data_IF_640511153031
#
_entry.id   IF_640511153031
#
_cell.length_a   1.000
_cell.length_b   1.000
_cell.length_c   1.000
_cell.angle_alpha   90.00
_cell.angle_beta   90.00
_cell.angle_gamma   90.00
#
_symmetry.space_group_name_H-M   'P 1'
#
loop_
_entity.id
_entity.type
_entity.pdbx_description
1 polymer ?
#
# COMPACT_ATOMS: atom_id res chain seq x y z
N UNK A 1 -13.86 24.13 7.66
CA UNK A 1 -14.34 22.79 8.00
C UNK A 1 -12.82 22.69 6.76
N UNK A 2 -12.26 21.37 7.36
CA UNK A 2 -10.86 20.92 6.73
C UNK A 2 -11.47 20.07 5.42
N UNK A 3 -10.56 20.36 4.20
CA UNK A 3 -11.25 19.12 3.09
C UNK A 3 -10.47 17.94 3.21
N UNK A 4 -11.31 17.11 2.67
CA UNK A 4 -10.89 15.37 2.88
C UNK A 4 -9.58 15.64 2.42
N UNK A 5 -8.54 16.38 0.88
CA UNK A 5 -7.74 16.21 0.98
C UNK A 5 -7.19 16.76 1.83
N UNK A 6 -6.79 18.04 2.39
CA UNK A 6 -6.46 18.30 3.21
C UNK A 6 -5.77 17.66 4.76
N UNK A 7 -7.23 17.28 5.30
CA UNK A 7 -7.34 16.04 6.43
C UNK A 7 -5.62 14.74 5.92
N UNK A 8 -5.97 14.50 5.03
CA UNK A 8 -5.16 12.95 4.30
C UNK A 8 -3.88 13.46 4.50
N UNK A 9 -3.77 15.13 4.10
CA UNK A 9 -2.39 15.44 3.98
C UNK A 9 -1.61 15.97 5.09
N UNK A 10 -2.45 15.76 6.16
CA UNK A 10 -1.71 16.16 7.57
C UNK A 10 -1.80 14.78 8.12
N UNK A 11 -2.48 13.73 7.34
CA UNK A 11 -2.38 12.17 8.10
C UNK A 11 -0.94 11.40 7.74
N UNK A 12 -0.32 12.33 6.20
CA UNK A 12 0.83 12.05 5.77
C UNK A 12 1.73 12.40 6.40
N UNK A 13 1.30 13.77 6.73
CA UNK A 13 2.95 14.48 7.67
C UNK A 13 3.05 13.82 9.11
N UNK A 14 1.93 13.19 10.06
CA UNK A 14 2.04 12.95 10.90
C UNK A 14 2.40 11.23 10.88
N UNK A 15 1.89 10.60 9.81
CA UNK A 15 2.51 9.41 9.98
C UNK A 15 4.45 9.32 9.22
N UNK A 16 4.56 10.29 8.72
CA UNK A 16 6.22 10.64 8.24
C UNK A 16 7.67 10.78 9.33
N UNK A 17 6.70 11.66 10.20
CA UNK A 17 6.73 11.82 11.63
C UNK A 17 7.23 10.86 12.26
N UNK A 18 6.05 10.09 12.43
CA UNK A 18 6.05 8.76 12.95
C UNK A 18 6.48 7.52 12.68
N UNK A 19 7.01 7.30 11.47
CA UNK A 19 7.98 6.48 11.33
C UNK A 19 9.30 6.12 11.63
N UNK A 20 9.81 7.12 11.27
CA UNK A 20 11.04 7.98 12.20
C UNK A 20 11.20 7.97 13.38
N UNK A 21 10.43 8.22 14.56
CA UNK A 21 10.94 7.97 16.00
C UNK A 21 11.25 6.76 16.53
N UNK A 22 11.56 5.57 16.18
CA UNK A 22 11.88 4.38 16.45
C UNK A 22 12.27 3.61 15.74
N UNK A 23 13.60 2.50 15.55
CA UNK A 23 13.99 1.52 14.71
C UNK A 23 12.25 0.53 14.87
N UNK A 24 11.97 0.43 16.00
CA UNK A 24 10.79 -0.66 15.78
C UNK A 24 9.49 0.00 14.72
N UNK A 25 9.14 1.31 14.85
CA UNK A 25 8.09 1.65 13.21
C UNK A 25 8.73 2.05 12.40
N UNK A 26 10.23 2.53 12.69
CA UNK A 26 10.69 2.10 10.93
C UNK A 26 10.66 0.77 10.45
N UNK A 27 10.83 -0.26 10.84
CA UNK A 27 10.59 -1.87 10.68
C UNK A 27 9.50 -2.11 10.20
N UNK A 28 8.58 -1.88 11.69
CA UNK A 28 6.70 -2.12 10.35
C UNK A 28 6.40 -1.55 9.57
N UNK A 29 7.01 -0.13 9.02
CA UNK A 29 6.53 0.42 8.44
C UNK A 29 7.19 -0.10 7.02
N UNK A 30 8.55 -0.42 6.50
CA UNK A 30 9.23 -1.25 5.73
C UNK A 30 8.83 -2.54 5.64
N UNK A 31 8.06 -3.32 6.78
CA UNK A 31 7.19 -4.72 6.40
C UNK A 31 6.24 -4.40 5.29
N UNK A 32 5.25 -3.32 5.45
CA UNK A 32 4.44 -3.09 4.59
C UNK A 32 4.58 -2.70 3.78
N UNK A 33 5.52 -1.48 3.30
CA UNK A 33 6.19 -1.32 1.80
C UNK A 33 6.86 -2.38 1.21
N UNK A 34 7.47 -3.39 1.76
CA UNK A 34 7.68 -4.60 1.19
C UNK A 34 7.15 -5.35 0.51
N UNK A 35 5.75 -5.71 0.89
CA UNK A 35 4.43 -6.09 0.22
C UNK A 35 3.89 -5.27 -1.42
N UNK A 36 4.18 -3.80 -0.76
CA UNK A 36 3.40 -2.68 -1.86
C UNK A 36 4.89 -2.02 -2.21
N UNK A 37 5.95 -2.21 -2.82
CA UNK A 37 7.12 -2.13 -3.48
C UNK A 37 6.95 -1.17 -4.47
N UNK A 38 5.68 -1.72 -5.31
CA UNK A 38 5.26 -0.98 -6.79
C UNK A 38 4.40 0.57 -6.64
N UNK A 39 4.24 1.17 -4.93
CA UNK A 39 3.62 2.16 -4.66
C UNK A 39 4.36 2.97 -4.49
N UNK A 40 5.24 4.40 -5.15
CA UNK A 40 5.50 5.30 -5.05
C UNK A 40 5.69 5.57 -3.13
N UNK A 41 6.74 6.52 -2.67
CA UNK A 41 6.95 6.22 -1.05
C UNK A 41 5.49 7.02 -0.12
N UNK A 42 5.24 8.47 -0.75
CA UNK A 42 3.59 8.39 -0.52
C UNK A 42 2.50 7.48 0.13
N UNK A 43 2.44 7.42 -1.13
CA UNK A 43 1.47 6.33 -0.79
C UNK A 43 1.66 5.12 -0.29
N UNK A 44 2.93 4.20 -0.40
CA UNK A 44 3.24 3.21 0.82
C UNK A 44 2.83 3.97 2.42
N UNK A 45 3.18 4.90 2.15
CA UNK A 45 3.63 5.70 4.12
C UNK A 45 1.48 5.94 4.30
N UNK A 46 0.88 6.08 3.19
CA UNK A 46 -0.88 6.15 3.39
C UNK A 46 -1.37 4.79 3.68
N UNK A 47 -0.31 3.81 2.79
CA UNK A 47 -1.30 2.31 2.79
C UNK A 47 -0.56 2.19 4.41
N UNK A 48 0.34 2.15 4.98
CA UNK A 48 0.89 1.59 6.44
C UNK A 48 0.28 2.15 7.35
N UNK A 49 -0.20 3.85 7.26
CA UNK A 49 -1.00 4.69 8.29
C UNK A 49 -2.40 3.78 8.79
N UNK A 50 -2.83 3.46 7.46
CA UNK A 50 -4.45 3.12 7.27
C UNK A 50 -4.46 1.64 7.71
N UNK A 51 -3.57 0.75 6.98
CA UNK A 51 -4.12 -0.73 6.95
C UNK A 51 -2.48 -1.51 7.30
N UNK A 52 -1.46 -1.10 8.03
CA UNK A 52 -0.40 -1.75 8.26
C UNK A 52 -0.33 -3.50 7.59
N UNK A 53 -1.54 -4.11 7.83
CA UNK A 53 -2.06 -5.73 7.24
C UNK A 53 -2.11 -5.43 6.01
N UNK A 54 -2.25 -4.86 5.06
CA UNK A 54 -2.24 -4.87 3.61
C UNK A 54 -1.04 -5.65 2.38
N UNK A 55 -1.34 -6.30 1.95
CA UNK A 55 -0.51 -7.38 1.22
C UNK A 55 -0.64 -7.54 -0.38
N UNK A 56 -2.18 -6.47 -0.79
CA UNK A 56 -1.83 -6.12 -2.01
C UNK A 56 -3.34 -5.65 -2.45
N UNK A 57 -2.70 -4.00 -2.72
CA UNK A 57 -3.52 -3.20 -2.60
C UNK A 57 -3.94 -2.90 -4.74
N UNK A 58 -5.27 -2.69 -5.13
CA UNK A 58 -5.23 -2.01 -5.94
C UNK A 58 -6.43 -1.04 -5.98
N UNK A 59 -7.16 -0.06 -7.41
CA UNK A 59 -8.15 0.10 -7.37
C UNK A 59 -9.70 -0.48 -7.57
N UNK A 60 -10.55 0.10 -7.40
CA UNK A 60 -11.97 -0.85 -7.80
C UNK A 60 -11.89 -1.54 -8.73
N UNK A 61 -11.49 -0.69 -10.37
CA UNK A 61 -11.51 -0.71 -11.64
C UNK A 61 -11.20 -2.17 -11.91
N UNK A 62 -9.57 -2.02 -11.14
CA UNK A 62 -8.63 -2.84 -11.42
C UNK A 62 -9.03 -4.49 -10.95
N UNK A 63 -9.72 -4.34 -9.85
CA UNK A 63 -10.21 -5.52 -9.33
C UNK A 63 -11.55 -6.15 -9.99
N UNK A 64 -12.30 -5.29 -10.31
CA UNK A 64 -13.18 -5.73 -11.32
C UNK A 64 -13.00 -5.99 -12.42
N UNK A 65 -12.39 -5.27 -13.35
CA UNK A 65 -12.17 -5.58 -14.63
C UNK A 65 -10.76 -6.18 -15.12
N UNK A 66 -9.65 -6.28 -14.52
CA UNK A 66 -8.49 -6.69 -15.15
C UNK A 66 -8.54 -8.22 -13.98
N UNK A 67 -8.85 -7.89 -12.86
CA UNK A 67 -8.97 -9.27 -12.14
C UNK A 67 -10.32 -10.41 -12.18
N UNK A 68 -11.05 -9.61 -12.28
CA UNK A 68 -12.69 -10.37 -12.66
C UNK A 68 -13.18 -10.76 -10.47
N UNK A 69 -12.83 -10.08 -9.96
CA UNK A 69 -12.78 -10.57 -8.34
C UNK A 69 -13.90 -9.10 -8.24
N UNK A 70 -14.42 -8.62 -7.27
CA UNK A 70 -15.45 -8.17 -6.70
C UNK A 70 -15.29 -7.30 -5.84
N UNK A 71 -14.64 -5.76 -5.08
CA UNK A 71 -14.80 -5.72 -3.83
C UNK A 71 -15.90 -6.22 -3.04
N UNK A 72 -15.98 -6.18 -2.11
CA UNK A 72 -17.35 -6.79 -0.87
C UNK A 72 -17.88 -5.03 -0.88
N UNK A 73 -19.45 -5.35 -0.38
CA UNK A 73 -20.06 -4.24 -0.27
C UNK A 73 -19.66 -3.67 1.31
N UNK A 74 -19.37 -2.69 1.55
CA UNK A 74 -19.39 -1.97 2.84
C UNK A 74 -17.32 -1.77 3.23
N UNK A 75 -16.99 -2.64 2.07
CA UNK A 75 -15.56 -2.55 2.33
C UNK A 75 -14.69 -1.02 2.13
N UNK A 76 -13.87 -0.59 3.24
CA UNK A 76 -13.22 0.85 3.29
C UNK A 76 -12.23 0.77 2.52
N UNK A 77 -11.94 1.57 1.33
CA UNK A 77 -10.87 2.08 0.66
C UNK A 77 -10.08 3.03 1.60
N UNK A 78 -8.60 2.26 0.99
CA UNK A 78 -7.64 3.22 1.77
C UNK A 78 -7.36 4.33 0.94
N UNK A 79 -7.23 5.55 1.33
CA UNK A 79 -6.89 6.70 0.56
C UNK A 79 -5.56 7.28 0.46
N UNK A 80 -5.21 7.28 -0.66
CA UNK A 80 -3.93 7.42 -1.13
C UNK A 80 -3.78 8.70 -2.04
N UNK A 81 -2.58 9.93 -1.69
CA UNK A 81 -2.54 11.06 -2.30
C UNK A 81 -1.68 10.65 -3.55
N UNK A 82 -2.46 11.16 -4.59
CA UNK A 82 -1.55 11.29 -5.62
C UNK A 82 -0.98 12.80 -5.79
N UNK A 83 0.34 12.62 -5.82
CA UNK A 83 0.94 13.97 -5.48
C UNK A 83 1.70 14.38 -7.27
N UNK A 84 1.36 13.36 -8.60
CA UNK A 84 1.83 14.08 -9.73
C UNK A 84 1.39 14.97 -10.35
N UNK A 85 0.24 15.08 -10.36
CA UNK A 85 -0.13 16.64 -10.75
C UNK A 85 0.26 18.14 -9.74
N UNK A 86 -0.24 19.15 -10.07
CA UNK A 86 0.05 20.56 -9.94
C UNK A 86 -0.79 20.51 -8.34
N UNK A 87 -2.15 20.22 -8.31
CA UNK A 87 -2.55 19.61 -7.37
C UNK A 87 -3.07 18.16 -6.74
N UNK A 88 -2.76 18.02 -5.62
CA UNK A 88 -2.83 16.66 -4.77
C UNK A 88 -4.51 16.08 -4.94
N UNK A 89 -4.54 15.15 -5.30
CA UNK A 89 -5.69 14.18 -6.02
C UNK A 89 -5.94 12.73 -4.95
N UNK A 90 -7.02 12.77 -4.23
CA UNK A 90 -7.25 11.74 -3.66
C UNK A 90 -7.53 10.33 -4.51
N UNK A 91 -7.23 9.27 -4.13
CA UNK A 91 -8.03 7.99 -5.18
C UNK A 91 -7.92 6.88 -3.59
N UNK A 92 -8.38 6.11 -4.29
CA UNK A 92 -9.12 4.66 -3.26
C UNK A 92 -8.70 3.50 -3.93
N UNK A 93 -7.60 2.89 -2.69
CA UNK A 93 -7.70 1.44 -3.18
C UNK A 93 -7.95 0.53 -2.41
N UNK A 94 -8.31 -0.61 -2.68
CA UNK A 94 -8.84 -1.63 -1.97
C UNK A 94 -7.30 -2.79 -1.97
N UNK A 95 -7.84 -3.79 -0.50
CA UNK A 95 -6.77 -4.48 -0.47
C UNK A 95 -7.38 -6.19 -0.68
N UNK A 96 -6.65 -6.77 -1.82
CA UNK A 96 -7.19 -8.38 -1.71
C UNK A 96 -7.89 -8.93 -0.80
N UNK A 97 -8.03 -8.81 1.03
CA UNK A 97 -8.94 -9.34 1.25
C UNK A 97 -10.31 -8.79 1.47
N UNK A 98 -10.37 -7.17 1.09
CA UNK A 98 -11.55 -6.74 0.93
C UNK A 98 -12.67 -7.36 -0.73
N UNK A 99 -11.49 -8.06 -1.36
CA UNK A 99 -12.30 -8.89 -2.67
C UNK A 99 -12.98 -9.87 -2.18
N UNK A 100 -13.80 -10.34 -3.03
CA UNK A 100 -14.69 -11.82 -3.43
C UNK A 100 -14.30 -12.05 -4.84
N UNK A 101 -13.95 -13.81 -4.90
CA UNK A 101 -13.76 -14.01 -6.09
C UNK A 101 -15.35 -14.53 -7.33
N UNK A 102 -15.29 -14.17 -8.28
CA UNK A 102 -16.23 -14.41 -9.29
C UNK A 102 -15.75 -15.94 -10.18
N UNK A 103 -16.66 -16.87 -10.63
CA UNK A 103 -15.94 -17.45 -12.18
C UNK A 103 -14.61 -17.26 -12.97
N UNK A 104 -13.67 -17.88 -13.03
CA UNK A 104 -13.04 -17.12 -13.79
C UNK A 104 -11.59 -16.32 -13.15
N UNK A 105 -12.25 -15.96 -11.64
CA UNK A 105 -10.92 -15.04 -11.09
C UNK A 105 -9.79 -15.24 -11.34
N UNK A 106 -8.88 -14.08 -11.51
CA UNK A 106 -7.28 -14.40 -11.83
C UNK A 106 -6.89 -14.11 -10.55
N UNK A 107 -5.48 -15.16 -10.31
CA UNK A 107 -5.31 -15.75 -9.16
C UNK A 107 -4.25 -14.39 -8.67
N UNK A 108 -4.25 -14.34 -7.54
CA UNK A 108 -3.23 -13.17 -6.97
C UNK A 108 -2.35 -13.68 -6.58
N UNK A 109 -0.83 -13.44 -7.15
CA UNK A 109 0.38 -13.68 -7.06
C UNK A 109 0.78 -12.61 -5.94
N UNK A 110 0.63 -13.55 -4.22
CA UNK A 110 1.48 -12.56 -3.33
C UNK A 110 2.95 -12.37 -3.26
N UNK A 111 3.41 -11.48 -3.20
CA UNK A 111 4.79 -11.87 -3.00
C UNK A 111 5.41 -11.78 -1.50
N UNK A 112 6.03 -12.88 -1.21
CA UNK A 112 6.78 -12.62 0.13
C UNK A 112 8.21 -13.21 0.67
N UNK A 113 8.66 -12.86 1.59
CA UNK A 113 9.89 -12.68 2.12
C UNK A 113 9.97 -14.44 2.06
N UNK A 114 10.61 -15.56 1.68
CA UNK A 114 11.38 -16.31 1.95
C UNK A 114 12.39 -16.30 2.29
N UNK A 115 13.04 -17.47 3.47
CA UNK A 115 14.61 -17.66 3.48
C UNK A 115 15.44 -17.66 2.64
N UNK A 116 15.11 -18.10 1.47
CA UNK A 116 15.65 -18.58 -0.09
C UNK A 116 16.36 -16.89 -0.71
N UNK A 117 15.19 -15.79 -0.38
CA UNK A 117 15.75 -14.74 -0.84
C UNK A 117 16.55 -13.99 -0.27
N UNK A 118 16.74 -14.27 1.28
CA UNK A 118 17.58 -13.27 2.30
C UNK A 118 18.95 -12.76 1.62
N UNK A 119 19.92 -14.22 1.21
CA UNK A 119 21.06 -13.84 0.83
C UNK A 119 21.47 -13.26 -0.14
N UNK A 120 20.70 -13.70 -1.38
CA UNK A 120 20.40 -12.59 -2.62
C UNK A 120 20.34 -11.02 -2.16
N UNK A 121 19.35 -10.57 -1.87
CA UNK A 121 18.64 -9.32 -1.58
C UNK A 121 20.05 -8.60 -0.49
N UNK A 122 20.36 -9.21 0.58
CA UNK A 122 21.58 -8.64 1.11
C UNK A 122 23.02 -8.36 0.49
N UNK A 123 23.09 -9.28 -0.15
CA UNK A 123 24.24 -9.41 -1.05
C UNK A 123 24.08 -7.89 -2.38
N UNK A 124 22.54 -7.87 -2.60
CA UNK A 124 22.30 -7.01 -3.75
C UNK A 124 22.22 -5.60 -3.07
N UNK A 125 21.84 -5.31 -2.06
CA UNK A 125 21.95 -3.96 -1.02
C UNK A 125 23.24 -3.77 -0.65
N UNK A 126 23.99 -4.56 -0.42
CA UNK A 126 25.83 -4.53 0.09
C UNK A 126 26.51 -3.77 -1.42
N UNK A 127 26.13 -4.05 -2.67
CA UNK A 127 26.73 -3.78 -4.18
C UNK A 127 26.19 -2.51 -4.40
N UNK A 128 24.93 -1.77 -3.65
CA UNK A 128 24.26 -0.86 -4.07
C UNK A 128 23.94 0.54 -3.67
N UNK A 129 24.49 0.49 -1.81
CA UNK A 129 25.31 1.36 -1.09
C UNK A 129 26.63 1.02 -0.61
#
# INVERSE_FOLDING_TARGET
MMTKTAYYMQMAQEAAAQITGSKEQWTAFLTTSARLYKYPFAEQLMIYKQRPEATACAEYDLWNDRMNRYVKRGSKGIALLDMRGEQPKLRYVFDVADTGERKNSRPVQLWKMNAEHEQPIIRALDVAF
#
